data_IF_912601074161
#
_entry.id   IF_912601074161
#
_cell.length_a   1.000
_cell.length_b   1.000
_cell.length_c   1.000
_cell.angle_alpha   90.00
_cell.angle_beta   90.00
_cell.angle_gamma   90.00
#
_symmetry.space_group_name_H-M   'P 1'
#
loop_
_entity.id
_entity.type
_entity.pdbx_description
1 polymer ?
#
# COMPACT_ATOMS: atom_id res chain seq x y z
N UNK A 1 -11.19 -15.90 -14.28
CA UNK A 1 -11.09 -14.37 -14.01
C UNK A 1 -9.78 -13.75 -14.88
N UNK A 2 -10.21 -13.20 -16.36
CA UNK A 2 -8.74 -13.70 -17.02
C UNK A 2 -8.68 -11.72 -17.04
N UNK A 3 -7.51 -11.44 -16.17
CA UNK A 3 -7.36 -9.78 -15.87
C UNK A 3 -6.26 -9.78 -17.60
N UNK A 4 -6.52 -8.08 -18.09
CA UNK A 4 -6.30 -7.85 -19.36
C UNK A 4 -4.94 -7.44 -19.13
N UNK A 5 -4.09 -7.22 -20.16
CA UNK A 5 -2.21 -6.84 -20.70
C UNK A 5 -2.49 -5.93 -19.50
N UNK A 6 -2.88 -4.85 -19.71
CA UNK A 6 -2.90 -3.62 -18.77
C UNK A 6 -3.24 -3.65 -17.24
N UNK A 7 -3.39 -4.36 -16.82
CA UNK A 7 -3.12 -4.88 -15.43
C UNK A 7 -2.64 -5.71 -15.19
N UNK A 8 -1.80 -6.57 -16.54
CA UNK A 8 -0.33 -7.29 -16.07
C UNK A 8 0.70 -6.29 -15.66
N UNK A 9 0.75 -5.39 -16.04
CA UNK A 9 1.61 -4.02 -15.50
C UNK A 9 1.51 -3.50 -13.99
N UNK A 10 0.62 -3.88 -13.77
CA UNK A 10 -0.31 -3.32 -12.33
C UNK A 10 -0.77 -4.17 -11.61
N UNK A 11 -0.05 -5.32 -11.61
CA UNK A 11 -0.03 -6.73 -10.68
C UNK A 11 -0.16 -5.98 -9.12
N UNK A 12 -0.69 -5.91 -8.87
CA UNK A 12 -0.74 -5.61 -7.22
C UNK A 12 -0.45 -6.59 -6.36
N UNK A 13 0.35 -7.37 -6.21
CA UNK A 13 1.38 -8.12 -5.82
C UNK A 13 0.02 -8.63 -4.24
N UNK A 14 -0.65 -9.26 -4.13
CA UNK A 14 -1.63 -9.08 -2.56
C UNK A 14 -0.65 -9.61 -2.01
N UNK A 15 0.03 -11.12 -2.15
CA UNK A 15 0.73 -11.44 -1.29
C UNK A 15 2.40 -10.78 -0.90
N UNK A 16 2.54 -9.87 -2.11
CA UNK A 16 3.62 -8.40 -1.25
C UNK A 16 2.94 -8.14 -0.48
N UNK A 17 2.01 -7.05 -0.20
CA UNK A 17 0.96 -6.34 0.06
C UNK A 17 0.66 -7.16 1.92
N UNK A 18 0.36 -8.37 1.46
CA UNK A 18 0.16 -9.35 2.83
C UNK A 18 1.36 -8.92 3.78
N UNK A 19 2.41 -9.53 3.06
CA UNK A 19 3.51 -9.93 3.90
C UNK A 19 4.41 -8.91 4.45
N UNK A 20 4.33 -7.61 3.50
CA UNK A 20 4.63 -6.07 4.42
C UNK A 20 3.42 -5.60 5.21
N UNK A 21 2.24 -5.86 5.15
CA UNK A 21 1.52 -6.11 6.42
C UNK A 21 1.75 -6.57 7.95
N UNK A 22 1.73 -8.15 7.66
CA UNK A 22 2.22 -8.90 8.63
C UNK A 22 3.57 -8.31 9.17
N UNK A 23 4.53 -7.78 8.57
CA UNK A 23 5.77 -7.23 8.99
C UNK A 23 5.64 -6.28 9.68
N UNK A 24 4.95 -5.53 9.32
CA UNK A 24 4.57 -4.25 9.93
C UNK A 24 4.23 -4.42 11.20
N UNK A 25 2.73 -5.25 11.22
CA UNK A 25 2.61 -5.72 12.84
C UNK A 25 2.99 -6.38 13.52
N UNK A 26 4.29 -7.27 13.20
CA UNK A 26 5.02 -7.90 13.77
C UNK A 26 6.16 -6.70 14.63
N UNK A 27 6.30 -5.82 14.01
CA UNK A 27 7.32 -4.74 14.53
C UNK A 27 6.36 -4.04 15.42
N UNK A 28 5.29 -3.29 15.24
CA UNK A 28 4.63 -2.83 16.41
C UNK A 28 4.42 -3.32 17.40
N UNK A 29 4.12 -4.68 17.60
CA UNK A 29 3.83 -5.82 18.69
C UNK A 29 5.28 -6.44 19.54
N UNK A 30 6.16 -6.08 18.65
CA UNK A 30 7.43 -6.66 18.84
C UNK A 30 8.26 -5.23 19.14
N UNK A 31 8.05 -4.19 19.46
CA UNK A 31 8.62 -2.86 19.51
C UNK A 31 7.91 -2.54 21.08
N UNK A 32 9.25 -1.97 21.81
CA UNK A 32 8.94 -1.39 23.23
C UNK A 32 8.23 -0.07 23.18
N UNK A 33 7.63 0.38 22.16
CA UNK A 33 7.27 1.70 22.27
C UNK A 33 5.69 1.82 22.16
N UNK A 34 4.92 2.38 23.09
CA UNK A 34 3.69 2.98 23.24
C UNK A 34 3.43 3.17 22.07
N UNK A 35 2.83 3.07 20.81
CA UNK A 35 1.92 4.21 20.13
C UNK A 35 0.17 3.95 20.48
N UNK A 36 -0.16 5.12 19.88
CA UNK A 36 -1.61 5.09 19.67
C UNK A 36 -1.62 4.34 18.22
N UNK A 37 -3.34 4.05 18.51
CA UNK A 37 -4.10 3.43 17.19
C UNK A 37 -4.00 4.24 16.20
N UNK A 38 -3.54 5.56 16.10
CA UNK A 38 -3.58 6.38 14.55
C UNK A 38 -1.88 6.25 14.45
N UNK A 39 -1.43 6.65 15.11
CA UNK A 39 -0.14 6.04 15.03
C UNK A 39 0.57 4.59 14.45
N UNK A 40 -0.22 3.70 14.83
CA UNK A 40 -0.21 2.54 14.27
C UNK A 40 -0.72 2.09 12.93
N UNK A 41 -1.93 3.12 12.73
CA UNK A 41 -2.19 2.93 11.24
C UNK A 41 -1.53 3.85 10.09
N UNK A 42 -0.67 4.62 10.84
CA UNK A 42 0.14 5.77 9.40
C UNK A 42 1.53 4.81 9.16
N UNK A 43 1.98 4.07 10.51
CA UNK A 43 2.97 3.85 10.29
C UNK A 43 2.53 2.23 9.34
N UNK A 44 1.63 1.54 9.28
CA UNK A 44 1.26 0.69 8.22
C UNK A 44 1.22 1.37 7.01
N UNK A 45 0.01 1.98 6.73
CA UNK A 45 -0.04 2.55 5.38
C UNK A 45 1.33 3.52 4.69
N UNK A 46 2.24 3.77 5.62
CA UNK A 46 3.43 4.20 5.24
C UNK A 46 4.10 3.01 4.36
N UNK A 47 4.37 1.55 5.36
CA UNK A 47 4.82 0.68 4.56
C UNK A 47 4.36 0.07 4.02
N UNK A 48 3.03 0.41 3.56
CA UNK A 48 2.36 -0.03 1.83
C UNK A 48 2.47 0.80 0.91
N UNK A 49 1.99 2.11 1.31
CA UNK A 49 3.10 3.45 0.44
C UNK A 49 4.53 3.34 0.06
N UNK A 50 5.30 2.52 0.32
CA UNK A 50 6.82 1.96 0.31
C UNK A 50 7.20 1.14 -0.70
N UNK A 51 6.10 0.55 -1.13
CA UNK A 51 6.11 -0.94 -1.79
C UNK A 51 6.52 0.20 -3.02
N UNK A 52 7.04 -0.53 -4.05
CA UNK A 52 6.92 -0.27 -5.51
C UNK A 52 5.88 -0.61 -5.94
N UNK A 53 4.21 -0.11 -6.26
CA UNK A 53 3.28 -0.69 -6.41
C UNK A 53 3.26 0.36 -7.80
N UNK A 54 3.68 -0.20 -9.40
CA UNK A 54 3.38 0.70 -10.66
C UNK A 54 2.03 1.21 -10.39
N UNK A 55 2.29 2.33 -10.57
CA UNK A 55 0.85 3.41 -10.84
C UNK A 55 -0.19 3.65 -9.69
N UNK A 56 0.50 3.74 -8.42
CA UNK A 56 -0.15 4.40 -7.26
C UNK A 56 -0.12 5.85 -7.75
N UNK A 57 -0.20 6.50 -8.21
CA UNK A 57 0.04 8.48 -8.51
C UNK A 57 -1.01 8.49 -6.72
N UNK A 58 -0.27 9.24 -6.37
CA UNK A 58 -1.49 10.04 -5.18
C UNK A 58 -2.26 10.58 -5.49
N UNK A 59 -3.49 10.38 -5.42
CA UNK A 59 -4.41 10.73 -5.46
C UNK A 59 -4.73 12.28 -5.19
N UNK A 60 -3.75 12.97 -4.53
CA UNK A 60 -3.12 14.48 -4.24
C UNK A 60 -2.63 15.10 -5.32
N UNK A 61 -1.88 14.50 -6.51
CA UNK A 61 -1.38 14.97 -7.38
C UNK A 61 -2.12 14.71 -9.08
N UNK A 62 -3.14 14.11 -8.97
CA UNK A 62 -4.51 13.87 -9.71
C UNK A 62 -5.00 15.58 -9.79
N UNK A 63 -4.38 16.31 -10.47
CA UNK A 63 -4.63 17.65 -10.92
C UNK A 63 -6.43 17.22 -11.85
N UNK A 64 -7.81 17.48 -11.63
CA UNK A 64 -8.67 17.36 -12.08
C UNK A 64 -9.36 16.77 -13.24
N UNK A 65 -7.86 16.06 -13.69
CA UNK A 65 -7.89 15.69 -15.65
C UNK A 65 -7.95 14.53 -15.46
N UNK A 66 -9.36 14.23 -16.12
CA UNK A 66 -9.80 13.28 -17.08
C UNK A 66 -9.37 11.76 -16.62
N UNK A 67 -11.15 11.29 -15.71
CA UNK A 67 -10.71 9.77 -15.56
C UNK A 67 -11.43 8.66 -16.93
N UNK A 68 -11.00 8.16 -17.88
CA UNK A 68 -10.48 7.57 -19.55
C UNK A 68 -11.30 6.30 -18.82
N UNK A 69 -12.06 5.52 -19.07
CA UNK A 69 -12.81 4.37 -18.91
C UNK A 69 -12.50 3.43 -19.18
#
# INVERSE_FOLDING_TARGET
MSFCEHCAGQRFDRAQVLRTLRAARKRLRDGRQLCSAVEALDDVIQAVRELEIPHLEPLDEMGDDTVIH
#
